data_IF_987842906861
#
_entry.id   IF_987842906861
#
_cell.length_a   1.000
_cell.length_b   1.000
_cell.length_c   1.000
_cell.angle_alpha   90.00
_cell.angle_beta   90.00
_cell.angle_gamma   90.00
#
_symmetry.space_group_name_H-M   'P 1'
#
loop_
_entity.id
_entity.type
_entity.pdbx_description
1 polymer ?
#
# COMPACT_ATOMS: atom_id res chain seq x y z
N UNK A 1 -13.47 -8.00 6.51
CA UNK A 1 -12.89 -7.02 7.50
C UNK A 1 -13.00 -5.88 6.71
N UNK A 2 -13.60 -4.90 7.18
CA UNK A 2 -13.50 -3.30 6.24
C UNK A 2 -12.74 -2.80 6.52
N UNK A 3 -12.84 -2.52 5.17
CA UNK A 3 -11.56 -1.39 4.47
C UNK A 3 -11.74 0.38 4.82
N UNK A 4 -11.17 0.11 5.96
CA UNK A 4 -11.43 2.24 6.33
C UNK A 4 -10.89 2.95 4.91
N UNK A 5 -9.76 2.90 4.50
CA UNK A 5 -9.24 3.35 3.27
C UNK A 5 -8.13 3.21 2.10
N UNK A 6 -8.50 3.40 1.19
CA UNK A 6 -7.90 3.21 0.26
C UNK A 6 -6.96 3.66 -0.43
N UNK A 7 -5.92 3.52 -1.15
CA UNK A 7 -4.44 4.19 -1.31
C UNK A 7 -4.30 4.07 -2.68
N UNK A 8 -3.76 5.47 -3.35
CA UNK A 8 -3.64 5.18 -4.81
C UNK A 8 -1.58 4.62 -4.90
N UNK A 9 -1.45 3.31 -4.30
CA UNK A 9 -0.18 3.12 -4.37
C UNK A 9 0.80 3.66 -3.18
N UNK A 10 1.81 3.21 -2.94
CA UNK A 10 2.74 3.38 -1.45
C UNK A 10 2.96 4.62 -0.62
N UNK A 11 3.04 5.66 -1.74
CA UNK A 11 3.90 7.17 -1.38
C UNK A 11 2.27 7.90 -0.91
N UNK A 12 1.43 7.35 -1.32
CA UNK A 12 0.05 8.41 -0.41
C UNK A 12 -0.34 8.40 0.83
N UNK A 13 0.24 6.63 1.24
CA UNK A 13 0.31 6.13 2.99
C UNK A 13 1.18 7.09 3.48
N UNK A 14 2.59 7.24 2.76
CA UNK A 14 3.32 8.17 3.69
C UNK A 14 2.98 9.00 3.78
N UNK A 15 2.69 10.22 3.07
CA UNK A 15 1.56 11.58 3.02
C UNK A 15 0.39 11.87 3.97
N UNK A 16 -0.76 11.07 3.62
CA UNK A 16 -1.72 10.62 4.46
C UNK A 16 -1.47 10.28 5.97
N UNK A 17 -0.48 10.36 6.70
CA UNK A 17 -0.85 9.85 7.96
C UNK A 17 -1.52 10.40 9.28
N UNK A 18 -1.64 12.11 8.50
CA UNK A 18 -2.71 12.57 9.55
C UNK A 18 -4.32 12.00 8.42
N UNK A 19 -4.58 11.55 7.85
CA UNK A 19 -5.65 11.45 7.44
C UNK A 19 -5.74 9.91 7.95
N UNK A 20 -5.00 8.76 7.97
CA UNK A 20 -4.63 7.73 8.75
C UNK A 20 -5.25 7.78 10.07
N UNK A 21 -4.54 8.66 10.87
CA UNK A 21 -4.47 9.08 12.11
C UNK A 21 -6.61 9.57 12.47
N UNK A 22 -6.50 10.24 11.53
CA UNK A 22 -7.99 10.73 11.57
C UNK A 22 -9.15 9.34 11.24
N UNK A 23 -8.95 8.58 10.59
CA UNK A 23 -10.16 7.44 9.93
C UNK A 23 -10.33 6.45 11.41
N UNK A 24 -8.80 6.52 11.58
CA UNK A 24 -8.37 5.29 13.10
C UNK A 24 -9.34 6.19 14.21
N UNK A 25 -9.09 7.24 14.42
CA UNK A 25 -10.07 7.96 15.45
C UNK A 25 -11.64 8.07 15.64
N UNK A 26 -11.83 8.20 13.61
CA UNK A 26 -13.35 8.61 13.59
C UNK A 26 -14.00 6.59 13.94
N UNK A 27 -13.13 5.80 14.01
CA UNK A 27 -13.67 4.34 14.50
C UNK A 27 -13.28 4.05 16.10
N UNK A 28 -13.14 4.86 17.16
CA UNK A 28 -12.76 4.67 18.38
C UNK A 28 -11.76 3.89 18.28
N UNK A 29 -10.96 4.11 17.48
CA UNK A 29 -9.18 3.06 17.74
C UNK A 29 -8.68 3.59 19.39
N UNK A 30 -7.99 3.60 19.75
CA UNK A 30 -7.05 3.80 20.98
C UNK A 30 -5.74 4.92 20.84
N UNK A 31 -6.11 6.02 20.87
CA UNK A 31 -4.64 7.17 20.29
C UNK A 31 -3.91 6.17 20.30
N UNK A 32 -3.14 5.60 21.21
CA UNK A 32 -1.78 4.84 22.05
C UNK A 32 -1.87 3.94 20.18
N UNK A 33 -3.15 3.18 20.25
CA UNK A 33 -1.97 2.11 19.04
C UNK A 33 -2.73 2.86 17.86
N UNK A 34 -3.24 3.66 17.33
CA UNK A 34 -3.04 4.89 15.96
C UNK A 34 -1.39 5.27 15.93
N UNK A 35 -1.03 5.57 17.32
CA UNK A 35 0.86 6.44 17.24
C UNK A 35 1.45 5.05 17.03
N UNK A 36 1.02 4.20 17.63
CA UNK A 36 2.07 2.67 17.54
C UNK A 36 1.90 2.46 15.90
N UNK A 37 0.76 2.58 15.51
CA UNK A 37 0.71 2.06 14.07
C UNK A 37 1.01 2.91 13.46
N UNK A 38 1.19 4.30 13.06
CA UNK A 38 1.65 5.07 12.30
C UNK A 38 3.08 4.74 12.60
N UNK A 39 3.75 5.00 13.48
CA UNK A 39 5.25 4.74 14.02
C UNK A 39 5.52 3.26 12.94
N UNK A 40 4.68 2.18 13.28
CA UNK A 40 4.94 0.88 12.35
C UNK A 40 4.59 0.99 11.09
N UNK A 41 3.93 1.98 10.48
CA UNK A 41 3.90 2.21 9.06
C UNK A 41 5.29 2.65 8.32
N UNK A 42 5.88 3.98 9.17
CA UNK A 42 6.91 4.44 8.78
C UNK A 42 8.01 3.77 9.11
N UNK A 43 8.17 3.01 10.05
CA UNK A 43 9.57 1.88 10.04
C UNK A 43 9.31 1.10 9.43
N UNK A 44 8.01 0.20 8.85
CA UNK A 44 8.13 -0.46 7.91
C UNK A 44 8.05 0.17 6.72
N UNK A 45 8.32 0.59 6.30
CA UNK A 45 8.19 1.83 4.91
C UNK A 45 8.95 0.45 3.75
N UNK A 46 10.11 0.17 3.74
CA UNK A 46 10.89 -0.73 3.06
C UNK A 46 9.82 -1.91 3.13
N UNK A 47 9.57 -2.34 4.18
CA UNK A 47 8.49 -3.54 3.62
C UNK A 47 7.39 -3.57 2.78
N UNK A 48 6.68 -2.44 3.07
CA UNK A 48 5.45 -1.78 2.33
C UNK A 48 5.81 -1.76 1.05
N UNK A 49 7.09 -1.36 0.58
CA UNK A 49 7.65 -0.60 -0.91
C UNK A 49 8.00 -2.06 -1.63
N UNK A 50 8.36 -3.04 -0.81
CA UNK A 50 9.08 -4.47 -1.30
C UNK A 50 8.06 -4.79 -1.78
N UNK A 51 7.14 -5.16 -0.83
CA UNK A 51 5.49 -5.79 -1.42
C UNK A 51 4.45 -5.46 -2.56
N UNK A 52 4.79 -3.85 -2.79
CA UNK A 52 4.37 -3.03 -3.53
C UNK A 52 4.60 -3.78 -4.89
N UNK A 53 6.12 -3.57 -4.86
CA UNK A 53 7.14 -4.04 -6.23
C UNK A 53 7.00 -5.44 -6.37
N UNK A 54 6.57 -6.20 -5.57
CA UNK A 54 6.63 -7.60 -5.68
C UNK A 54 5.33 -8.12 -6.22
N UNK A 55 4.23 -7.16 -5.64
CA UNK A 55 2.66 -7.42 -6.74
C UNK A 55 2.56 -6.67 -7.93
N UNK A 56 3.20 -5.72 -8.18
CA UNK A 56 3.73 -5.03 -9.52
C UNK A 56 4.54 -5.87 -10.40
N UNK A 57 5.80 -6.63 -10.14
CA UNK A 57 6.38 -7.26 -11.03
C UNK A 57 5.63 -8.94 -10.97
N UNK A 58 4.82 -9.17 -10.38
CA UNK A 58 3.92 -10.60 -10.31
C UNK A 58 3.05 -10.44 -11.63
N UNK A 59 2.66 -9.22 -11.97
CA UNK A 59 1.43 -8.83 -13.47
C UNK A 59 1.88 -8.59 -14.31
N UNK A 60 0.93 -10.36 -14.98
CA UNK A 60 1.74 -10.83 -16.09
C UNK A 60 1.30 -10.03 -17.06
N UNK A 61 0.85 -8.71 -17.37
CA UNK A 61 0.73 -7.47 -18.34
C UNK A 61 1.97 -6.81 -18.33
N UNK A 62 2.60 -6.21 -16.95
CA UNK A 62 4.12 -5.70 -17.15
C UNK A 62 4.79 -6.89 -17.61
N UNK A 63 5.26 -7.60 -16.73
CA UNK A 63 6.16 -8.64 -17.34
C UNK A 63 5.78 -8.81 -18.96
N UNK A 64 5.12 -9.18 -19.40
CA UNK A 64 4.93 -8.89 -21.31
C UNK A 64 5.42 -7.89 -21.75
N UNK A 65 5.34 -6.52 -21.00
CA UNK A 65 5.75 -5.64 -21.81
C UNK A 65 7.16 -5.47 -21.39
N UNK A 66 7.75 -5.65 -20.45
CA UNK A 66 9.20 -6.09 -20.38
C UNK A 66 9.66 -6.75 -21.23
N UNK A 67 9.12 -7.84 -21.34
CA UNK A 67 9.73 -9.15 -22.16
C UNK A 67 9.68 -8.20 -23.73
N UNK A 68 8.99 -7.57 -23.94
CA UNK A 68 8.45 -7.03 -25.57
C UNK A 68 9.48 -5.55 -25.95
N UNK A 69 9.32 -5.02 -24.69
CA UNK A 69 10.34 -3.38 -24.84
C UNK A 69 11.15 -3.32 -24.06
N UNK A 70 11.79 -4.06 -22.86
CA UNK A 70 12.52 -3.97 -22.47
C UNK A 70 12.25 -2.90 -21.08
N UNK A 71 12.88 -3.08 -19.63
CA UNK A 71 12.65 -2.25 -18.59
C UNK A 71 12.51 -1.11 -18.74
N UNK A 72 13.37 -0.16 -19.47
CA UNK A 72 14.04 1.02 -19.75
C UNK A 72 13.33 1.95 -20.62
N UNK A 73 12.72 1.15 -21.38
CA UNK A 73 10.93 2.08 -22.52
C UNK A 73 10.08 2.82 -21.66
N UNK A 74 9.46 3.45 -22.36
CA UNK A 74 8.57 4.40 -22.26
C UNK A 74 7.51 3.73 -21.96
N UNK A 75 7.02 2.65 -22.65
CA UNK A 75 6.06 1.58 -22.32
C UNK A 75 6.06 0.80 -21.24
N UNK A 76 7.03 0.63 -20.87
CA UNK A 76 7.07 -0.39 -19.51
C UNK A 76 7.15 0.88 -17.80
N UNK A 77 7.34 2.02 -18.39
CA UNK A 77 7.44 3.24 -17.33
C UNK A 77 5.57 3.20 -17.13
N UNK A 78 5.09 3.18 -18.48
CA UNK A 78 3.58 3.50 -18.76
C UNK A 78 2.84 2.60 -18.04
N UNK A 79 3.12 1.29 -18.46
CA UNK A 79 2.72 -0.11 -17.75
C UNK A 79 2.66 0.34 -16.33
N UNK A 80 3.62 0.29 -16.24
CA UNK A 80 4.02 0.03 -14.77
C UNK A 80 3.31 1.07 -13.64
N UNK A 81 3.19 2.16 -13.78
CA UNK A 81 2.76 3.68 -14.18
C UNK A 81 1.43 3.31 -13.45
N UNK A 82 0.78 3.13 -14.55
CA UNK A 82 -0.83 1.94 -14.39
C UNK A 82 -1.82 0.85 -13.00
N UNK A 83 -0.25 -0.23 -14.04
CA UNK A 83 -0.76 -1.36 -12.88
C UNK A 83 -0.32 -0.88 -11.64
N UNK A 84 0.64 -0.45 -11.26
CA UNK A 84 0.97 0.26 -9.73
C UNK A 84 -0.18 1.08 -9.28
N UNK A 85 -0.98 1.77 -9.56
CA UNK A 85 -2.06 2.58 -9.31
C UNK A 85 -3.28 1.59 -8.82
N UNK A 86 -3.64 0.19 -9.77
CA UNK A 86 -4.19 -0.63 -9.27
C UNK A 86 -4.22 -1.55 -8.81
N UNK A 87 -2.59 -1.80 -7.93
CA UNK A 87 -2.26 -2.85 -6.92
C UNK A 87 -3.07 -2.22 -5.12
N UNK A 88 -4.07 -2.91 -5.10
CA UNK A 88 -5.05 -2.24 -3.93
C UNK A 88 -3.97 -2.23 -2.67
N UNK A 89 -3.89 -0.90 -2.12
CA UNK A 89 -3.70 -0.47 -0.79
C UNK A 89 -4.06 -0.10 -0.10
N UNK A 90 -4.93 -0.78 0.81
CA UNK A 90 -5.50 -0.50 1.93
C UNK A 90 -5.64 -0.54 3.76
N UNK A 91 -5.60 0.24 4.12
CA UNK A 91 -6.13 0.49 5.71
C UNK A 91 -7.19 -0.61 5.62
N UNK A 92 -6.85 -1.59 6.76
CA UNK A 92 -8.54 -2.61 7.26
C UNK A 92 -8.64 -2.52 8.82
N UNK A 93 -9.33 -2.29 9.13
CA UNK A 93 -10.09 -2.50 10.63
C UNK A 93 -9.91 -4.06 11.12
N UNK A 94 -9.46 -5.02 11.57
CA UNK A 94 -10.27 -6.20 12.27
C UNK A 94 -9.62 -6.03 14.11
N UNK A 95 -11.11 -6.47 14.49
CA UNK A 95 -11.09 -6.63 15.90
C UNK A 95 -10.39 -5.61 16.50
N UNK A 96 -10.41 -4.40 16.18
CA UNK A 96 -10.08 -2.97 16.86
C UNK A 96 -8.57 -2.57 16.63
N UNK A 97 -8.22 -3.21 15.88
CA UNK A 97 -6.39 -3.15 15.11
C UNK A 97 -6.63 -2.80 14.21
N UNK A 98 -5.46 -1.75 13.62
CA UNK A 98 -5.59 -1.59 12.22
C UNK A 98 -4.29 -2.35 11.62
N UNK A 99 -4.62 -2.64 10.05
CA UNK A 99 -3.76 -3.27 9.18
C UNK A 99 -3.65 -2.90 7.80
N UNK A 100 -2.19 -2.54 7.83
CA UNK A 100 -1.78 -2.08 6.22
C UNK A 100 -1.96 -3.09 5.15
N UNK A 101 -2.02 -3.54 4.28
CA UNK A 101 -2.70 -4.47 3.15
C UNK A 101 -1.83 -4.23 1.96
N UNK A 102 -1.03 -4.57 1.35
CA UNK A 102 -0.50 -4.11 0.07
C UNK A 102 -0.92 -5.01 -1.10
N UNK A 103 -1.71 -5.35 -2.15
CA UNK A 103 -2.40 -6.64 -2.73
C UNK A 103 -3.18 -7.30 -1.64
N UNK A 104 -2.39 -8.09 -1.61
CA UNK A 104 -2.85 -9.45 -0.49
C UNK A 104 -1.93 -9.69 0.60
N UNK A 105 -0.91 -8.74 0.85
CA UNK A 105 -0.37 -9.00 1.81
C UNK A 105 -0.02 -8.28 3.32
N UNK A 106 0.04 -8.40 4.16
CA UNK A 106 0.19 -7.10 5.38
C UNK A 106 1.46 -7.24 5.78
N UNK A 107 1.47 -5.71 5.35
CA UNK A 107 2.56 -5.16 6.05
C UNK A 107 3.09 -4.56 6.92
N UNK A 108 1.57 -3.91 7.53
CA UNK A 108 1.71 -3.48 9.28
C UNK A 108 0.86 -4.27 9.57
N UNK A 109 0.54 -5.05 10.72
CA UNK A 109 -0.37 -5.48 11.59
C UNK A 109 -1.06 -4.52 13.13
#
# INVERSE_FOLDING_TARGET
>A
MPTLMKFTGTKEIFTSEKKIKTALEKKKVDEKVIDDFTKAITKKKRAINSAFTENLLKDEKLSAVEDKFGFSSKEYKLASGKIGKAIPVELILSSGKPFLMVGKTVCVP
#
